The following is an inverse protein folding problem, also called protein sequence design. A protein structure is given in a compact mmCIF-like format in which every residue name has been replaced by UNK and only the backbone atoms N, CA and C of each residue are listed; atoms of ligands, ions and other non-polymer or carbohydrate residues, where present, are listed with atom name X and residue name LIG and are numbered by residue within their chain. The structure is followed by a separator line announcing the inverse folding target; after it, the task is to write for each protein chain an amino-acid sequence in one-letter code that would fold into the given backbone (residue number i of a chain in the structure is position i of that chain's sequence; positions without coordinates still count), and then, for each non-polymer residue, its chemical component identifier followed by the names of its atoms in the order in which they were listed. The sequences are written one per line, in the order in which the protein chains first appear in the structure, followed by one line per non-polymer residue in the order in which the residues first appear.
data_IF_740443873401
#
_entry.id   IF_740443873401
#
_cell.length_a   1.000
_cell.length_b   1.000
_cell.length_c   1.000
_cell.angle_alpha   90.00
_cell.angle_beta   90.00
_cell.angle_gamma   90.00
#
_symmetry.space_group_name_H-M   'P 1'
#
loop_
_entity.id
_entity.type
_entity.pdbx_description
1 polymer ?
#
# COMPACT_ATOMS: atom_id res chain seq x y z
N UNK A 1 -13.51 -10.36 -19.48
CA UNK A 1 -13.56 -9.26 -19.11
C UNK A 1 -12.86 -9.05 -17.74
N UNK A 2 -13.94 -9.82 -16.68
CA UNK A 2 -13.33 -9.85 -15.28
C UNK A 2 -11.89 -10.45 -15.02
N UNK A 3 -11.64 -11.47 -15.46
CA UNK A 3 -10.56 -12.26 -15.44
C UNK A 3 -9.00 -11.12 -15.65
N UNK A 4 -9.34 -9.97 -16.69
CA UNK A 4 -8.13 -9.27 -16.85
C UNK A 4 -8.14 -8.30 -15.69
N UNK A 5 -9.19 -7.58 -15.33
CA UNK A 5 -9.55 -6.80 -14.07
C UNK A 5 -9.26 -7.55 -12.53
N UNK A 6 -9.18 -8.78 -12.63
CA UNK A 6 -8.78 -9.54 -11.17
C UNK A 6 -6.87 -9.73 -11.38
N UNK A 7 -6.25 -10.23 -12.43
CA UNK A 7 -5.02 -10.04 -12.98
C UNK A 7 -4.34 -8.83 -12.35
N UNK A 8 -4.79 -7.12 -12.86
CA UNK A 8 -4.85 -6.13 -12.33
C UNK A 8 -4.65 -6.00 -11.10
N UNK A 9 -5.82 -6.47 -10.33
CA UNK A 9 -5.93 -6.74 -9.30
C UNK A 9 -5.21 -6.86 -8.24
N UNK A 10 -4.27 -8.05 -8.61
CA UNK A 10 -3.34 -9.02 -7.76
C UNK A 10 -2.05 -8.08 -8.40
N UNK A 11 -2.03 -8.15 -9.52
CA UNK A 11 -0.84 -7.30 -10.03
C UNK A 11 -0.32 -6.12 -9.02
N UNK A 12 -1.37 -5.18 -8.51
CA UNK A 12 -1.51 -4.16 -7.50
C UNK A 12 -1.20 -4.84 -5.95
N UNK A 13 -1.45 -6.23 -5.62
CA UNK A 13 -1.50 -6.38 -4.01
C UNK A 13 -0.25 -7.04 -4.47
N UNK A 14 0.88 -7.03 -5.47
CA UNK A 14 2.41 -7.51 -5.41
C UNK A 14 2.55 -5.97 -5.25
N UNK A 15 2.43 -4.96 -5.97
CA UNK A 15 3.23 -3.41 -5.86
C UNK A 15 3.02 -3.36 -4.35
N UNK A 16 1.91 -3.22 -4.04
CA UNK A 16 1.63 -3.02 -2.56
C UNK A 16 2.97 -3.67 -1.43
N UNK A 17 2.86 -5.07 -1.78
CA UNK A 17 4.21 -5.64 -0.67
C UNK A 17 5.43 -5.45 -1.37
N UNK A 18 5.91 -4.72 -2.32
CA UNK A 18 7.35 -5.03 -3.17
C UNK A 18 7.92 -3.75 -2.20
N UNK A 19 7.43 -2.44 -1.67
CA UNK A 19 8.27 -1.97 -0.84
C UNK A 19 8.49 -2.22 0.62
N UNK A 20 7.26 -3.02 1.32
CA UNK A 20 7.30 -3.18 2.65
C UNK A 20 8.47 -3.89 3.45
N UNK A 21 8.87 -4.42 2.34
CA UNK A 21 10.20 -5.29 2.95
C UNK A 21 11.83 -4.52 2.96
N UNK A 22 11.65 -3.46 2.14
CA UNK A 22 13.00 -2.51 1.34
C UNK A 22 13.46 -2.25 2.61
N UNK A 23 12.66 -1.30 3.96
CA UNK A 23 13.73 -0.51 5.07
C UNK A 23 14.53 -1.47 5.39
N UNK A 24 13.28 -2.51 6.26
CA UNK A 24 14.32 -3.99 7.03
C UNK A 24 15.49 -4.33 6.61
N UNK A 25 15.26 -4.75 5.06
CA UNK A 25 16.44 -5.20 3.93
C UNK A 25 17.62 -4.35 3.79
N UNK A 26 17.16 -2.81 3.78
CA UNK A 26 18.06 -2.03 3.35
C UNK A 26 18.69 -1.21 4.50
N UNK A 27 18.24 -1.34 5.93
CA UNK A 27 18.58 -0.53 7.12
C UNK A 27 20.08 -0.79 7.36
N UNK A 28 20.33 -1.93 7.24
CA UNK A 28 21.60 -2.37 7.93
C UNK A 28 23.03 -1.52 7.63
N UNK A 29 22.58 -1.17 5.97
CA UNK A 29 23.57 0.08 5.30
C UNK A 29 22.95 1.29 5.13
N UNK A 30 21.58 1.43 5.98
CA UNK A 30 20.72 2.99 5.77
C UNK A 30 21.66 3.59 7.37
N UNK A 31 21.45 2.82 8.56
CA UNK A 31 22.02 3.18 9.22
C UNK A 31 23.46 3.78 9.62
N UNK A 32 24.19 2.63 8.68
CA UNK A 32 25.38 3.33 8.74
C UNK A 32 25.22 4.72 7.89
N UNK A 33 25.15 4.53 6.97
CA UNK A 33 24.81 5.68 5.91
C UNK A 33 24.51 6.79 6.61
N UNK A 34 23.29 6.62 7.24
CA UNK A 34 22.86 8.06 8.18
C UNK A 34 23.50 8.57 9.67
N UNK A 35 24.39 7.61 10.15
CA UNK A 35 24.79 7.57 11.53
C UNK A 35 24.38 7.33 12.34
N UNK A 36 23.01 6.50 12.89
CA UNK A 36 22.05 6.22 13.69
C UNK A 36 22.29 4.97 14.10
N UNK A 37 21.26 4.70 15.48
CA UNK A 37 21.28 3.62 15.96
C UNK A 37 20.24 2.76 15.21
N UNK A 38 20.61 1.37 15.20
CA UNK A 38 19.59 0.14 14.80
C UNK A 38 18.16 0.36 14.75
N UNK A 39 18.02 0.74 16.17
CA UNK A 39 16.97 0.79 16.64
C UNK A 39 15.42 2.30 15.74
N UNK A 40 16.29 2.94 14.93
CA UNK A 40 16.03 3.91 14.76
C UNK A 40 14.96 3.66 13.03
N UNK A 41 15.36 2.47 12.63
CA UNK A 41 14.49 1.79 11.66
C UNK A 41 12.76 1.44 12.03
N UNK A 42 12.85 1.57 13.33
CA UNK A 42 11.80 1.58 14.11
C UNK A 42 10.68 2.68 14.36
N UNK A 43 10.96 3.60 13.94
CA UNK A 43 10.32 5.18 14.10
C UNK A 43 10.32 5.33 12.62
N UNK A 44 10.91 5.31 11.83
CA UNK A 44 10.27 5.06 10.44
C UNK A 44 9.21 4.14 10.00
N UNK A 45 9.42 2.86 10.48
CA UNK A 45 8.00 2.30 10.08
C UNK A 45 7.26 2.72 11.34
N UNK A 46 6.96 2.85 12.24
CA UNK A 46 5.85 3.63 12.96
C UNK A 46 5.38 4.23 12.36
N UNK A 47 5.73 5.27 11.27
CA UNK A 47 5.53 6.65 11.06
C UNK A 47 4.73 6.59 9.69
N UNK A 48 5.43 5.24 9.05
CA UNK A 48 4.87 4.34 7.50
C UNK A 48 3.08 4.10 8.47
N UNK A 49 3.25 2.76 9.68
CA UNK A 49 2.20 2.16 9.84
C UNK A 49 0.81 3.12 10.19
N UNK A 50 1.15 4.44 11.13
CA UNK A 50 0.54 5.22 11.63
C UNK A 50 -0.42 5.93 10.66
N UNK A 51 0.51 6.45 9.11
CA UNK A 51 -0.32 7.34 8.38
C UNK A 51 -0.64 5.96 7.11
N UNK A 52 -0.61 4.22 7.61
CA UNK A 52 -1.91 3.49 7.07
C UNK A 52 -2.71 3.44 7.84
N UNK A 53 -2.72 3.50 8.54
CA UNK A 53 -4.00 3.24 9.88
C UNK A 53 -4.56 4.48 9.52
N UNK A 54 -4.61 5.76 9.79
CA UNK A 54 -4.94 7.27 9.41
C UNK A 54 -5.66 6.63 7.99
N UNK A 55 -4.56 6.60 7.11
CA UNK A 55 -5.69 6.46 5.65
C UNK A 55 -6.63 5.32 5.50
N UNK A 56 -6.39 4.36 5.98
CA UNK A 56 -7.17 3.07 6.11
C UNK A 56 -8.90 3.91 7.30
N UNK A 57 -8.84 3.92 8.23
CA UNK A 57 -9.50 5.06 8.33
C UNK A 57 -10.56 6.21 7.88
N UNK A 58 -9.61 6.68 7.16
CA UNK A 58 -10.64 7.42 6.08
C UNK A 58 -10.80 6.81 4.86
N UNK A 59 -10.27 5.45 4.39
CA UNK A 59 -10.80 4.98 3.09
C UNK A 59 -12.67 4.80 2.72
N UNK A 60 -13.55 4.91 4.10
CA UNK A 60 -14.75 4.44 3.84
C UNK A 60 -15.19 6.01 3.00
N UNK A 61 -15.42 6.72 4.11
CA UNK A 61 -15.22 8.32 3.53
C UNK A 61 -15.02 8.73 1.58
N UNK A 62 -14.01 8.31 1.63
CA UNK A 62 -13.52 8.20 0.80
C UNK A 62 -14.11 7.67 -1.01
N UNK A 63 -14.38 6.16 -0.02
CA UNK A 63 -14.40 5.40 -1.35
C UNK A 63 -16.06 5.76 -1.91
N UNK A 64 -16.60 6.34 -1.01
CA UNK A 64 -18.63 6.70 -0.64
C UNK A 64 -18.30 8.08 -2.08
N UNK A 65 -17.14 8.90 -1.95
CA UNK A 65 -17.09 10.18 -2.50
C UNK A 65 -16.36 9.82 -4.18
N UNK A 66 -16.01 8.92 -4.01
CA UNK A 66 -14.33 9.10 -5.16
C UNK A 66 -14.53 7.37 -5.45
N UNK A 67 -14.67 6.79 -7.15
CA UNK A 67 -14.34 5.79 -7.60
C UNK A 67 -13.07 5.10 -7.35
N UNK A 68 -13.23 3.93 -6.76
CA UNK A 68 -12.16 3.03 -6.20
C UNK A 68 -11.08 3.08 -6.89
N UNK A 69 -11.17 3.25 -8.91
CA UNK A 69 -9.99 3.24 -9.28
C UNK A 69 -8.82 4.57 -9.71
N UNK A 70 -9.65 5.76 -8.97
CA UNK A 70 -9.13 6.81 -8.61
C UNK A 70 -8.30 6.97 -7.42
N UNK A 71 -8.90 5.93 -6.49
CA UNK A 71 -8.11 5.99 -5.40
C UNK A 71 -7.17 5.37 -5.51
N UNK A 72 -7.31 4.37 -6.14
CA UNK A 72 -5.78 3.29 -6.58
C UNK A 72 -5.02 4.33 -7.33
N UNK A 73 -4.94 4.99 -8.55
CA UNK A 73 -3.93 5.60 -9.26
C UNK A 73 -3.49 6.72 -8.23
N UNK A 74 -4.47 7.65 -7.52
CA UNK A 74 -3.82 8.43 -6.56
C UNK A 74 -2.83 7.96 -5.37
N UNK A 75 -3.10 7.08 -4.82
CA UNK A 75 -2.12 5.86 -3.96
C UNK A 75 -1.02 5.48 -4.45
N UNK A 76 -1.07 4.90 -5.91
CA UNK A 76 -0.07 4.45 -6.26
C UNK A 76 1.13 5.67 -6.46
N UNK A 77 0.71 6.77 -6.91
CA UNK A 77 1.45 7.91 -7.33
C UNK A 77 2.32 8.60 -5.82
N UNK A 78 1.10 8.25 -4.55
CA UNK A 78 1.70 8.49 -3.22
C UNK A 78 2.76 7.62 -2.52
N UNK A 79 3.27 6.56 -3.21
CA UNK A 79 3.62 5.41 -2.82
C UNK A 79 4.98 5.73 -4.30
N UNK A 80 4.41 6.02 -4.93
CA UNK A 80 5.82 6.16 -5.81
C UNK A 80 6.53 7.46 -5.28
N UNK A 81 5.86 8.59 -4.83
CA UNK A 81 6.46 9.52 -4.65
C UNK A 81 6.94 9.30 -3.04
N UNK A 82 6.71 8.84 -2.27
CA UNK A 82 7.55 8.27 -1.28
C UNK A 82 8.55 6.95 -1.58
N UNK A 83 8.66 6.13 -2.02
CA UNK A 83 9.89 5.31 -2.50
C UNK A 83 11.04 6.36 -3.53
N UNK A 84 10.77 7.16 -4.17
CA UNK A 84 11.54 8.22 -4.81
C UNK A 84 12.05 9.27 -3.82
N UNK A 85 11.21 9.74 -2.70
CA UNK A 85 11.70 10.55 -1.88
C UNK A 85 12.90 9.43 -0.91
N UNK A 86 12.70 8.45 -0.28
CA UNK A 86 13.62 7.51 0.15
C UNK A 86 14.34 7.48 -0.58
N UNK A 87 14.51 7.63 -1.91
CA UNK A 87 15.84 7.08 -2.73
C UNK A 87 17.17 8.12 -3.11
N UNK A 88 16.08 9.56 -2.70
CA UNK A 88 17.20 11.07 -2.53
C UNK A 88 17.47 11.00 -1.84
N UNK A 89 16.85 10.76 -0.19
CA UNK A 89 17.12 10.95 1.35
C UNK A 89 18.84 11.19 1.31
N UNK A 90 19.15 12.30 1.69
CA UNK A 90 20.26 12.30 2.33
C UNK A 90 20.92 12.15 3.93
N UNK A 91 19.96 12.85 4.37
CA UNK A 91 19.41 13.16 5.83
C UNK A 91 18.34 11.98 6.74
N UNK A 92 18.75 11.55 7.69
CA UNK A 92 17.63 10.41 8.49
C UNK A 92 16.29 11.17 8.72
N UNK A 93 16.46 12.35 8.62
CA UNK A 93 14.99 12.97 8.89
C UNK A 93 14.04 13.36 7.39
N UNK A 94 14.65 13.32 6.30
CA UNK A 94 13.78 13.13 5.24
C UNK A 94 13.08 11.72 5.06
N UNK A 95 13.45 10.91 5.78
CA UNK A 95 12.90 9.50 5.75
C UNK A 95 11.53 9.95 5.79
N UNK A 96 10.93 10.46 7.39
CA UNK A 96 9.92 10.63 8.16
C UNK A 96 8.46 11.31 7.05
N UNK A 97 9.58 12.80 6.14
CA UNK A 97 8.42 13.38 5.24
C UNK A 97 8.04 12.82 3.99
N UNK A 98 8.83 11.43 3.68
CA UNK A 98 8.58 10.57 2.74
C UNK A 98 7.97 9.16 2.99
N UNK A 99 7.86 8.95 4.03
CA UNK A 99 7.00 8.14 5.35
C UNK A 99 5.84 8.45 4.93
N UNK A 100 4.85 10.02 5.33
CA UNK A 100 4.22 10.03 5.06
C UNK A 100 2.92 10.05 3.57
N UNK A 101 3.57 10.13 2.95
CA UNK A 101 3.02 10.28 1.58
C UNK A 101 2.81 8.74 1.35
N UNK A 102 3.99 7.89 1.72
CA UNK A 102 4.32 6.37 1.10
C UNK A 102 3.14 5.73 2.25
N UNK A 103 2.54 5.97 3.50
CA UNK A 103 1.80 5.38 4.39
C UNK A 103 0.45 5.43 3.97
N UNK A 104 0.32 7.01 3.15
CA UNK A 104 -1.24 7.08 3.53
C UNK A 104 -1.71 6.55 2.08
N UNK A 105 -0.52 6.69 1.09
CA UNK A 105 -0.67 5.57 0.07
C UNK A 105 -1.04 4.35 -0.11
N UNK A 106 -0.30 3.61 0.15
CA UNK A 106 -0.78 1.54 1.08
C UNK A 106 -1.86 2.16 1.90
N UNK A 107 -1.86 2.59 2.38
CA UNK A 107 -3.39 1.95 3.69
C UNK A 107 -5.03 2.50 2.37
N UNK A 108 -4.34 3.84 1.73
CA UNK A 108 -5.61 3.47 1.18
C UNK A 108 -6.02 2.79 -0.54
N UNK A 109 -4.62 2.11 -0.96
CA UNK A 109 -4.86 0.89 -1.80
C UNK A 109 -5.52 -0.13 -1.06
N UNK A 110 -5.02 -0.98 -0.06
CA UNK A 110 -5.09 -1.78 0.40
C UNK A 110 -6.73 -1.95 0.97
N UNK A 111 -7.52 -0.76 1.77
CA UNK A 111 -8.72 -0.55 1.99
C UNK A 111 -9.46 -0.48 0.88
N UNK A 112 -9.32 0.47 -0.36
CA UNK A 112 -10.26 0.23 -1.38
C UNK A 112 -10.28 -0.69 -2.41
N UNK A 113 -8.99 -1.64 -2.41
CA UNK A 113 -9.04 -2.81 -3.06
C UNK A 113 -9.54 -3.93 -2.37
N UNK A 114 -9.14 -4.12 -1.26
CA UNK A 114 -10.16 -4.93 -0.06
C UNK A 114 -12.13 -4.70 -0.40
N UNK A 115 -12.04 -3.27 0.11
CA UNK A 115 -13.65 -3.21 -0.20
C UNK A 115 -14.17 -3.56 -1.61
N UNK A 116 -14.11 -3.28 -2.86
CA UNK A 116 -13.68 -3.67 -3.45
C UNK A 116 -14.04 -5.36 -4.14
N UNK A 117 -13.13 -5.88 -3.75
CA UNK A 117 -13.29 -7.34 -4.14
C UNK A 117 -14.19 -7.62 -2.84
N UNK A 118 -14.37 -7.08 -1.66
CA UNK A 118 -15.40 -7.97 -0.85
C UNK A 118 -16.69 -7.84 -1.79
N UNK A 119 -17.19 -6.62 -2.69
CA UNK A 119 -18.41 -6.67 -2.73
C UNK A 119 -18.17 -7.12 -4.03
N UNK A 120 -17.35 -7.68 -5.30
CA UNK A 120 -17.54 -7.75 -6.47
C UNK A 120 -17.37 -9.28 -7.28
N UNK A 121 -16.43 -9.77 -5.62
CA UNK A 121 -15.81 -11.29 -6.19
C UNK A 121 -15.82 -12.14 -4.95
N UNK A 122 -15.19 -13.12 -5.14
CA UNK A 122 -15.67 -14.01 -3.75
C UNK A 122 -14.53 -14.25 -2.90
N UNK A 123 -14.76 -14.74 -2.16
CA UNK A 123 -13.26 -14.66 -0.66
C UNK A 123 -12.61 -15.49 -1.12
N UNK A 124 -12.28 -16.65 -2.60
CA UNK A 124 -11.55 -16.88 -3.18
C UNK A 124 -10.22 -16.14 -3.55
N UNK A 125 -10.94 -15.09 -4.08
CA UNK A 125 -10.19 -13.91 -4.80
C UNK A 125 -9.82 -13.05 -3.85
N UNK A 126 -10.13 -12.95 -2.57
CA UNK A 126 -9.72 -11.89 -1.77
C UNK A 126 -8.62 -13.02 -0.81
N UNK A 127 -8.06 -14.00 -0.37
CA UNK A 127 -7.14 -14.59 -0.40
C UNK A 127 -6.45 -15.29 -1.07
N UNK A 128 -6.11 -15.35 -2.50
CA UNK A 128 -5.56 -14.56 -3.73
C UNK A 128 -5.10 -13.43 -3.47
N UNK A 129 -5.29 -12.31 -3.25
CA UNK A 129 -5.18 -11.36 -3.20
C UNK A 129 -4.09 -10.77 -2.02
N UNK A 130 -3.87 -11.77 -0.83
CA UNK A 130 -2.90 -11.40 0.35
C UNK A 130 -2.41 -12.37 -0.05
N UNK A 131 -1.89 -13.59 -0.84
CA UNK A 131 -1.04 -14.42 -1.07
C UNK A 131 -0.23 -13.78 -2.28
N UNK A 132 -0.82 -13.03 -3.36
CA UNK A 132 0.35 -11.63 -4.07
C UNK A 132 0.75 -11.12 -3.24
N UNK A 133 0.58 -10.19 -2.48
CA UNK A 133 1.18 -9.33 -1.85
C UNK A 133 2.25 -9.53 -1.06
N UNK A 134 2.05 -11.33 -0.44
CA UNK A 134 3.45 -12.29 0.03
C UNK A 134 4.60 -12.15 -1.16
N UNK A 135 3.99 -12.57 -2.43
CA UNK A 135 4.71 -12.77 -3.45
C UNK A 135 5.53 -11.49 -3.40
N UNK A 136 5.16 -10.41 -3.72
CA UNK A 136 5.50 -9.01 -3.64
C UNK A 136 6.77 -8.58 -2.12
N UNK A 137 5.83 -9.14 -1.27
CA UNK A 137 7.00 -9.08 0.10
C UNK A 137 8.45 -9.63 0.22
N UNK A 138 8.41 -11.23 -0.94
CA UNK A 138 9.22 -12.20 -0.97
C UNK A 138 10.08 -11.46 -1.64
N UNK A 139 9.99 -11.11 -2.95
CA UNK A 139 10.61 -10.39 -4.09
C UNK A 139 11.39 -9.14 -3.71
N UNK A 140 11.08 -8.10 -2.98
CA UNK A 140 11.62 -7.00 -2.32
C UNK A 140 12.95 -7.03 -1.80
N UNK A 141 13.06 -7.78 -0.55
CA UNK A 141 14.25 -8.44 -0.17
C UNK A 141 15.45 -8.47 -0.95
N UNK A 142 15.27 -9.43 -2.27
CA UNK A 142 16.66 -9.93 -3.47
C UNK A 142 16.74 -8.66 -4.17
N UNK A 143 15.49 -7.75 -4.26
CA UNK A 143 15.57 -5.94 -4.98
C UNK A 143 16.85 -5.40 -4.35
N UNK A 144 16.80 -5.59 -2.78
CA UNK A 144 17.82 -4.22 -2.25
C UNK A 144 18.73 -5.28 -2.00
N UNK A 145 18.92 -6.32 -1.83
CA UNK A 145 19.79 -7.46 -1.60
C UNK A 145 20.75 -7.45 -3.45
N UNK A 146 20.04 -7.11 -4.51
CA UNK A 146 20.69 -6.51 -5.74
C UNK A 146 21.16 -5.35 -5.95
N UNK A 147 20.85 -4.42 -5.39
CA UNK A 147 21.16 -2.98 -5.16
C UNK A 147 22.10 -2.96 -4.09
N UNK A 148 22.43 -3.90 -3.23
CA UNK A 148 23.61 -3.23 -2.15
C UNK A 148 24.71 -4.45 -2.61
N UNK A 149 25.12 -5.11 -3.95
CA UNK A 149 26.01 -5.50 -4.43
C UNK A 149 27.05 -4.62 -4.68
N UNK A 150 26.50 -3.11 -4.63
CA UNK A 150 26.75 -1.99 -5.28
C UNK A 150 26.96 -0.73 -4.34
N UNK A 151 26.57 -1.30 -2.79
CA UNK A 151 26.49 -0.62 -1.80
C UNK A 151 25.65 0.75 -2.06
N UNK A 152 25.08 0.92 -2.91
CA UNK A 152 23.82 2.00 -2.88
C UNK A 152 22.50 1.33 -2.66
N UNK A 153 22.29 1.17 -1.48
CA UNK A 153 20.87 1.09 -0.72
C UNK A 153 19.60 2.00 -1.19
N UNK A 154 19.84 3.17 -1.64
CA UNK A 154 19.57 3.91 -2.83
C UNK A 154 18.51 3.65 -4.22
N UNK A 155 19.31 2.58 -4.66
CA UNK A 155 18.98 2.01 -5.81
C UNK A 155 18.08 1.16 -5.69
N UNK A 156 17.71 0.13 -4.66
CA UNK A 156 16.79 -0.57 -4.23
C UNK A 156 15.61 0.17 -3.99
N UNK A 157 15.16 1.59 -3.69
CA UNK A 157 14.34 1.94 -3.52
C UNK A 157 13.98 2.53 -4.82
N UNK A 158 14.81 2.74 -6.11
CA UNK A 158 14.68 3.95 -7.13
C UNK A 158 14.01 2.44 -8.16
N UNK A 159 14.56 1.27 -8.06
CA UNK A 159 14.20 0.27 -8.74
C UNK A 159 12.61 -0.20 -8.78
N UNK A 160 12.15 -0.04 -7.59
CA UNK A 160 10.98 -0.45 -7.35
C UNK A 160 10.27 0.51 -7.50
N UNK A 161 10.36 2.19 -7.30
CA UNK A 161 9.97 3.04 -7.70
C UNK A 161 9.53 2.79 -9.22
N UNK A 162 10.79 2.66 -10.22
CA UNK A 162 10.37 2.12 -11.28
C UNK A 162 9.44 0.77 -11.49
N UNK A 163 9.65 -0.16 -10.78
CA UNK A 163 8.23 -1.05 -10.80
C UNK A 163 7.07 -0.69 -10.98
N UNK A 164 6.55 0.31 -9.76
CA UNK A 164 5.62 0.83 -9.32
C UNK A 164 5.03 1.40 -10.17
N UNK A 165 5.59 2.69 -11.41
CA UNK A 165 5.29 3.33 -12.51
C UNK A 165 5.01 2.28 -13.38
N UNK A 166 5.41 1.50 -13.88
CA UNK A 166 5.02 0.33 -14.61
C UNK A 166 3.79 -0.20 -14.39
N UNK A 167 3.86 -0.53 -13.22
CA UNK A 167 2.17 -0.99 -12.69
C UNK A 167 1.04 -0.02 -12.63
N UNK A 168 1.33 1.26 -12.32
CA UNK A 168 0.70 2.16 -12.71
C UNK A 168 0.21 2.60 -13.92
N UNK A 169 1.05 2.71 -14.81
CA UNK A 169 0.84 2.27 -16.47
C UNK A 169 0.24 1.59 -16.68
N UNK A 170 -0.10 -0.18 -16.22
CA UNK A 170 -0.98 -0.69 -16.52
C UNK A 170 -2.73 -0.95 -15.67
N UNK A 171 -2.38 -0.34 -14.43
CA UNK A 171 -3.30 0.43 -13.97
C UNK A 171 -4.51 1.60 -14.71
N UNK A 172 -3.28 2.19 -15.18
CA UNK A 172 -4.28 3.57 -16.43
C UNK A 172 -4.77 2.56 -17.69
N UNK A 173 -4.07 1.76 -18.03
CA UNK A 173 -4.61 1.18 -19.07
C UNK A 173 -5.84 -0.15 -19.07
N UNK A 174 -6.13 -0.06 -17.48
CA UNK A 174 -7.06 -0.49 -17.19
C UNK A 174 -8.37 -0.21 -16.66
N UNK A 175 -8.54 0.91 -16.83
CA UNK A 175 -9.50 1.68 -16.78
C UNK A 175 -10.63 1.81 -16.81
N UNK A 176 -10.75 1.50 -18.07
CA UNK A 176 -11.98 0.87 -18.85
C UNK A 176 -12.60 -0.41 -18.08
N UNK A 177 -11.76 -1.27 -17.50
CA UNK A 177 -12.36 -2.21 -17.29
C UNK A 177 -13.25 -2.42 -15.76
N UNK A 178 -12.89 -1.36 -14.93
CA UNK A 178 -13.54 -1.33 -13.69
C UNK A 178 -14.91 -0.99 -13.90
N UNK A 179 -15.72 -1.34 -13.03
CA UNK A 179 -17.35 -1.01 -13.13
C UNK A 179 -17.92 0.74 -12.73
N UNK A 180 -18.71 0.54 -13.23
CA UNK A 180 -19.01 2.40 -13.51
C UNK A 180 -20.21 2.63 -12.36
N UNK A 181 -20.79 1.78 -11.26
CA UNK A 181 -21.65 1.93 -10.95
C UNK A 181 -21.53 1.94 -9.32
N UNK A 182 -19.91 1.91 -8.99
CA UNK A 182 -19.59 1.38 -7.34
C UNK A 182 -20.55 2.71 -6.43
N UNK A 183 -20.74 4.11 -7.04
CA UNK A 183 -20.84 4.84 -6.00
C UNK A 183 -22.66 5.07 -5.62
N UNK A 184 -23.14 4.18 -6.09
CA UNK A 184 -24.72 4.50 -6.28
C UNK A 184 -25.32 3.05 -5.20
N UNK A 185 -24.35 2.18 -4.89
CA UNK A 185 -24.71 1.20 -4.38
C UNK A 185 -24.42 1.16 -2.50
N UNK A 186 -23.63 1.83 -2.42
CA UNK A 186 -22.94 2.36 -1.05
C UNK A 186 -24.07 3.69 -0.49
N UNK A 187 -24.84 4.53 -1.17
CA UNK A 187 -25.81 4.62 -0.49
C UNK A 187 -26.83 4.40 0.16
N UNK A 188 -27.21 3.08 -0.32
CA UNK A 188 -28.12 1.95 0.55
C UNK A 188 -27.91 1.60 1.54
N UNK A 189 -26.19 1.24 1.99
CA UNK A 189 -25.87 0.59 3.48
C UNK A 189 -25.24 1.84 3.96
N UNK A 190 -25.11 3.22 4.11
CA UNK A 190 -25.05 3.68 4.93
C UNK A 190 -25.64 4.02 6.67
N UNK A 191 -25.83 2.42 6.80
CA UNK A 191 -26.22 2.09 8.23
C UNK A 191 -24.88 1.54 8.78
N UNK A 192 -23.82 1.75 8.27
CA UNK A 192 -22.61 0.78 9.14
C UNK A 192 -22.61 1.83 10.33
N UNK A 193 -22.48 0.47 11.02
CA UNK A 193 -22.65 0.94 12.52
C UNK A 193 -21.02 1.91 13.03
N UNK A 194 -21.34 2.55 13.18
CA UNK A 194 -19.80 3.64 13.74
C UNK A 194 -19.17 2.77 14.26
N UNK A 195 -18.21 2.83 14.85
CA UNK A 195 -16.63 2.15 15.40
C UNK A 195 -17.76 1.87 17.14
N UNK A 196 -17.90 2.72 17.49
CA UNK A 196 -19.32 2.63 18.75
C UNK A 196 -20.11 2.17 18.78
N UNK A 197 -20.71 1.66 17.77
CA UNK A 197 -21.93 0.88 17.71
C UNK A 197 -21.12 -0.85 17.22
N UNK A 198 -20.51 -1.08 16.07
CA UNK A 198 -19.75 -2.43 16.32
C UNK A 198 -18.59 -2.77 17.28
N UNK A 199 -18.69 -1.96 18.72
CA UNK A 199 -18.15 -2.06 19.75
C UNK A 199 -19.43 -2.98 20.44
N UNK A 200 -20.43 -2.53 20.93
CA UNK A 200 -21.70 -2.91 20.98
C UNK A 200 -22.23 -4.40 20.85
N UNK A 201 -21.48 -5.07 19.61
CA UNK A 201 -22.26 -6.65 19.18
C UNK A 201 -21.42 -7.20 20.04
N UNK A 202 -22.59 -8.12 21.18
CA UNK A 202 -21.74 -9.10 21.98
C UNK A 202 -20.49 -10.14 21.17
N UNK A 203 -19.25 -10.22 21.19
CA UNK A 203 -18.35 -11.09 20.86
C UNK A 203 -17.18 -10.30 19.96
N UNK A 204 -17.30 -9.00 19.69
CA UNK A 204 -16.73 -8.03 19.14
C UNK A 204 -15.44 -8.16 19.94
N UNK A 205 -15.51 -7.54 21.52
CA UNK A 205 -14.59 -6.78 22.55
C UNK A 205 -13.99 -8.50 23.18
N UNK A 206 -14.35 -9.41 22.49
CA UNK A 206 -13.72 -11.12 23.04
C UNK A 206 -12.85 -11.31 22.32
N UNK A 207 -12.60 -10.70 20.56
CA UNK A 207 -11.72 -10.87 19.99
C UNK A 207 -10.45 -10.00 19.28
N UNK A 208 -10.55 -8.67 19.95
CA UNK A 208 -9.89 -7.97 20.15
C UNK A 208 -8.21 -8.57 21.11
#
# INVERSE_FOLDING_TARGET
MASLLIAVIYLIFISLGLPDSLLGSGWPTMQVYFGVPSSYAGYVSMTISFMTIISALMSPKLISRIHTKWIVICSILLTIFGLCGFSISSKYWMLFIFAIPYGLGAGAIDSAINHYVANNYSGSVMNFLHCFYGVGAVISPNIMAAALKSARWNEGYRWTAYLQIAILLVCIISLPLWKKNEVQEDEKEEHSAGIAESLKVPGVVLTL
#
